data_IF_813263404248
#
_entry.id   IF_813263404248
#
_cell.length_a   1.000
_cell.length_b   1.000
_cell.length_c   1.000
_cell.angle_alpha   90.00
_cell.angle_beta   90.00
_cell.angle_gamma   90.00
#
_symmetry.space_group_name_H-M   'P 1'
#
loop_
_entity.id
_entity.type
_entity.pdbx_description
1 polymer ?
#
# COMPACT_ATOMS: atom_id res chain seq x y z
N UNK A 1 3.86 2.46 10.68
CA UNK A 1 3.31 3.53 10.77
C UNK A 1 3.01 3.90 9.34
N UNK A 2 1.85 5.10 9.03
CA UNK A 2 1.58 5.24 7.69
C UNK A 2 0.52 6.15 8.14
N UNK A 3 -0.12 6.71 7.05
CA UNK A 3 -1.04 8.14 6.64
C UNK A 3 -2.14 7.69 5.39
N UNK A 4 -3.52 7.92 5.67
CA UNK A 4 -4.18 7.60 4.79
C UNK A 4 -5.14 8.95 4.64
N UNK A 5 -5.66 9.24 3.42
CA UNK A 5 -6.47 10.01 3.14
C UNK A 5 -7.97 9.59 3.58
N UNK A 6 -8.92 10.01 3.59
CA UNK A 6 -10.63 9.99 4.24
C UNK A 6 -11.33 9.73 2.87
N UNK A 7 -11.00 10.70 2.17
CA UNK A 7 -12.05 10.62 1.53
C UNK A 7 -11.35 10.59 -0.23
N UNK A 8 -9.89 9.67 -0.43
CA UNK A 8 -9.65 9.81 -1.89
C UNK A 8 -8.91 8.62 -1.15
N UNK A 9 -8.63 7.50 -2.78
CA UNK A 9 -7.79 5.80 -2.14
C UNK A 9 -6.29 6.42 -2.84
N UNK A 10 -6.09 7.27 -1.22
CA UNK A 10 -4.28 7.98 -1.10
C UNK A 10 -4.18 7.32 0.37
N UNK A 11 -2.87 6.58 0.06
CA UNK A 11 -1.76 6.20 1.47
C UNK A 11 -0.72 6.22 1.19
N UNK A 12 0.38 6.31 2.35
CA UNK A 12 1.67 6.04 2.83
C UNK A 12 1.89 5.16 3.99
N UNK A 13 3.39 4.39 3.86
CA UNK A 13 3.37 4.07 4.68
C UNK A 13 4.67 4.40 5.29
N UNK A 14 5.64 4.03 6.26
CA UNK A 14 6.99 4.76 6.84
C UNK A 14 8.22 3.51 6.78
N UNK A 15 7.59 2.37 6.79
CA UNK A 15 8.13 1.20 6.30
C UNK A 15 8.29 0.54 5.17
N UNK A 16 9.20 -0.34 5.14
CA UNK A 16 9.39 -0.91 3.41
C UNK A 16 8.82 -2.13 3.26
N UNK A 17 7.65 -1.73 2.44
CA UNK A 17 6.22 -2.90 2.23
C UNK A 17 7.15 -3.90 1.62
N UNK A 18 8.23 -4.04 0.49
CA UNK A 18 8.74 -4.58 0.00
C UNK A 18 9.39 -5.72 0.30
N UNK A 19 10.10 -5.64 1.59
CA UNK A 19 10.89 -6.43 1.91
C UNK A 19 12.56 -6.84 1.51
N UNK A 20 13.45 -6.67 1.60
CA UNK A 20 14.65 -7.41 1.41
C UNK A 20 16.08 -6.47 1.78
N UNK A 21 16.59 -7.07 3.67
CA UNK A 21 15.64 -8.37 3.84
C UNK A 21 14.62 -7.88 4.66
N UNK A 22 13.79 -8.70 5.36
CA UNK A 22 12.62 -8.64 6.20
C UNK A 22 11.38 -9.56 5.69
N UNK A 23 10.30 -9.44 6.71
CA UNK A 23 9.40 -10.10 6.91
C UNK A 23 8.18 -9.73 5.67
N UNK A 24 7.39 -10.37 4.68
CA UNK A 24 6.52 -10.00 3.68
C UNK A 24 4.93 -9.64 4.19
N UNK A 25 5.33 -9.79 5.32
CA UNK A 25 3.56 -9.40 5.92
C UNK A 25 3.10 -7.98 5.30
N UNK A 26 3.82 -7.12 4.86
CA UNK A 26 2.97 -6.01 4.67
C UNK A 26 3.04 -5.90 2.84
N UNK A 27 2.83 -6.85 2.39
CA UNK A 27 2.95 -7.29 0.76
C UNK A 27 1.74 -7.01 -0.32
N UNK A 28 0.22 -7.45 1.24
CA UNK A 28 -1.23 -6.81 0.62
C UNK A 28 -1.13 -5.62 0.40
N UNK A 29 0.01 -4.27 0.86
CA UNK A 29 -0.31 -2.84 0.22
C UNK A 29 0.11 -2.80 -1.40
N UNK A 30 0.87 -3.75 -1.61
CA UNK A 30 1.00 -3.94 -3.26
C UNK A 30 -0.50 -4.66 -4.12
N UNK A 31 -1.38 -5.01 -3.40
CA UNK A 31 -2.41 -5.56 -4.22
C UNK A 31 -3.12 -4.38 -4.06
N UNK A 32 -3.30 -3.92 -2.81
CA UNK A 32 -4.10 -2.73 -2.11
C UNK A 32 -3.81 -1.56 -3.39
N UNK A 33 -2.41 -1.06 -4.11
CA UNK A 33 -2.32 -0.44 -4.78
C UNK A 33 -3.44 -0.81 -6.15
N UNK A 34 -2.49 -2.30 -6.75
CA UNK A 34 -3.24 -2.47 -8.07
C UNK A 34 -4.74 -2.23 -7.95
N UNK A 35 -5.68 -3.35 -7.35
CA UNK A 35 -6.80 -2.68 -6.97
C UNK A 35 -7.63 -1.50 -7.37
N UNK A 36 -6.95 -0.41 -6.68
CA UNK A 36 -7.14 0.95 -6.51
C UNK A 36 -7.12 1.76 -7.80
N UNK A 37 -5.66 1.28 -8.81
CA UNK A 37 -5.29 1.23 -9.77
C UNK A 37 -6.58 0.76 -10.85
N UNK A 38 -6.78 -0.33 -10.43
CA UNK A 38 -7.75 -0.93 -11.81
C UNK A 38 -9.01 -0.53 -11.89
N UNK A 39 -9.82 -0.34 -10.41
CA UNK A 39 -10.72 0.32 -10.33
C UNK A 39 -10.81 1.91 -10.76
N UNK A 40 -9.73 2.64 -11.35
CA UNK A 40 -9.55 3.88 -12.04
C UNK A 40 -10.13 3.66 -13.35
N UNK A 41 -9.89 2.86 -13.95
CA UNK A 41 -10.20 2.31 -15.56
C UNK A 41 -11.88 1.79 -15.50
#
# INVERSE_FOLDING_TARGET
CGIRMTDRPVFSVQYHPEASPGPMDSYYLFERFAEAMAART
#
